data_IF_446328243921
#
_entry.id   IF_446328243921
#
_cell.length_a   1.000
_cell.length_b   1.000
_cell.length_c   1.000
_cell.angle_alpha   90.00
_cell.angle_beta   90.00
_cell.angle_gamma   90.00
#
_symmetry.space_group_name_H-M   'P 1'
#
loop_
_entity.id
_entity.type
_entity.pdbx_description
1 polymer ?
#
# COMPACT_ATOMS: atom_id res chain seq x y z
N UNK A 1 -11.23 16.40 -1.47
CA UNK A 1 -11.16 16.12 -0.12
C UNK A 1 -10.57 17.23 1.27
N UNK A 2 -11.23 17.41 1.88
CA UNK A 2 -10.92 18.19 2.89
C UNK A 2 -10.51 17.38 4.42
N UNK A 3 -9.33 17.42 4.63
CA UNK A 3 -9.51 16.25 5.86
C UNK A 3 -9.69 17.65 6.71
N UNK A 4 -10.94 17.53 7.45
CA UNK A 4 -11.13 18.42 8.96
C UNK A 4 -10.57 17.72 10.34
N UNK A 5 -9.66 18.24 10.62
CA UNK A 5 -9.33 17.51 12.24
C UNK A 5 -10.28 18.11 13.08
N UNK A 6 -11.53 17.79 13.49
CA UNK A 6 -11.93 17.92 14.95
C UNK A 6 -11.31 17.49 16.01
N UNK A 7 -11.20 19.17 16.63
CA UNK A 7 -10.94 18.63 17.99
C UNK A 7 -11.99 19.19 18.90
N UNK A 8 -12.73 18.18 19.73
CA UNK A 8 -13.76 18.41 20.79
C UNK A 8 -14.05 19.68 21.19
N UNK A 9 -12.61 20.21 21.77
CA UNK A 9 -12.50 21.51 22.46
C UNK A 9 -13.16 22.69 21.36
N UNK A 10 -12.70 22.72 20.20
CA UNK A 10 -12.86 23.38 19.02
C UNK A 10 -14.08 23.42 18.28
N UNK A 11 -14.97 22.39 18.55
CA UNK A 11 -16.08 22.29 17.76
C UNK A 11 -17.51 21.67 18.94
N UNK A 12 -18.56 22.15 18.72
CA UNK A 12 -19.65 21.83 19.19
C UNK A 12 -20.48 20.86 18.63
N UNK A 13 -20.29 19.32 19.18
CA UNK A 13 -21.59 18.64 18.70
C UNK A 13 -22.76 18.33 19.70
N UNK A 14 -23.69 18.60 19.06
CA UNK A 14 -25.31 18.32 19.80
C UNK A 14 -25.09 17.14 20.38
N UNK A 15 -26.12 17.36 21.48
CA UNK A 15 -26.31 15.81 22.09
C UNK A 15 -26.94 15.10 21.32
N UNK A 16 -27.70 14.93 20.91
CA UNK A 16 -28.39 13.69 19.44
C UNK A 16 -27.69 13.46 18.94
N UNK A 17 -26.92 14.69 18.24
CA UNK A 17 -26.06 13.75 17.67
C UNK A 17 -24.88 13.15 18.19
N UNK A 18 -23.82 13.74 18.91
CA UNK A 18 -23.08 12.61 20.27
C UNK A 18 -23.53 11.28 20.38
N UNK A 19 -25.33 11.57 20.39
CA UNK A 19 -25.40 10.20 21.28
C UNK A 19 -25.19 8.81 19.69
N UNK A 20 -25.88 9.57 18.61
CA UNK A 20 -25.51 8.38 17.04
C UNK A 20 -24.37 8.02 16.99
N UNK A 21 -22.86 9.19 16.67
CA UNK A 21 -21.83 8.83 15.98
C UNK A 21 -20.77 8.32 17.36
N UNK A 22 -20.97 8.90 18.76
CA UNK A 22 -19.93 8.73 20.00
C UNK A 22 -18.74 7.09 19.54
N UNK A 23 -19.56 5.99 19.11
CA UNK A 23 -19.00 4.91 18.90
C UNK A 23 -17.65 5.37 17.65
N UNK A 24 -18.96 5.39 17.10
CA UNK A 24 -17.83 5.64 15.64
C UNK A 24 -17.15 6.69 15.78
N UNK A 25 -16.57 7.84 16.20
CA UNK A 25 -15.34 9.20 16.51
C UNK A 25 -14.87 8.40 17.61
N UNK A 26 -15.21 8.32 18.73
CA UNK A 26 -14.43 7.87 20.18
C UNK A 26 -13.41 6.54 19.49
N UNK A 27 -13.72 5.57 18.62
CA UNK A 27 -12.55 4.41 18.74
C UNK A 27 -11.22 4.32 18.17
N UNK A 28 -11.10 5.81 18.32
CA UNK A 28 -9.06 5.60 18.51
C UNK A 28 -8.68 5.90 16.98
N UNK A 29 -9.43 5.28 15.94
CA UNK A 29 -9.29 5.14 14.55
C UNK A 29 -10.01 6.57 13.49
N UNK A 30 -9.01 6.78 13.00
CA UNK A 30 -9.55 7.58 11.58
C UNK A 30 -10.20 7.32 11.15
N UNK A 31 -11.57 7.97 10.55
CA UNK A 31 -12.86 7.77 10.34
C UNK A 31 -13.44 8.49 9.20
N UNK A 32 -13.66 7.88 8.47
CA UNK A 32 -13.67 8.45 6.93
C UNK A 32 -15.63 8.62 6.64
N UNK A 33 -16.02 9.97 6.53
CA UNK A 33 -17.67 10.39 6.37
C UNK A 33 -17.94 11.24 6.02
N UNK A 34 -18.94 11.58 5.55
CA UNK A 34 -19.79 12.56 4.97
C UNK A 34 -20.20 13.85 6.73
N UNK A 35 -19.72 14.84 6.58
CA UNK A 35 -19.97 16.28 7.34
C UNK A 35 -21.14 16.62 7.05
N UNK A 36 -22.06 17.70 7.97
CA UNK A 36 -22.81 18.68 7.75
C UNK A 36 -22.14 19.60 8.94
N UNK A 37 -21.78 20.83 8.60
CA UNK A 37 -21.64 21.79 9.73
C UNK A 37 -22.09 22.96 9.21
N UNK A 38 -22.58 23.28 10.30
CA UNK A 38 -23.62 24.53 11.06
C UNK A 38 -22.31 25.67 12.14
N UNK A 39 -22.89 27.11 11.51
CA UNK A 39 -22.27 27.72 12.95
C UNK A 39 -23.08 28.30 13.84
N UNK A 40 -22.76 28.27 14.98
CA UNK A 40 -23.61 29.01 15.86
C UNK A 40 -22.86 30.71 16.26
N UNK A 41 -23.60 31.62 16.05
CA UNK A 41 -23.02 32.97 16.19
C UNK A 41 -23.12 33.28 17.88
N UNK A 42 -22.17 34.21 17.67
CA UNK A 42 -21.53 34.41 19.24
C UNK A 42 -22.64 35.33 20.13
N UNK A 43 -23.07 35.34 21.58
CA UNK A 43 -24.39 35.47 22.12
C UNK A 43 -23.08 36.51 22.81
N UNK A 44 -23.38 37.82 22.17
CA UNK A 44 -23.05 38.95 23.14
C UNK A 44 -23.66 39.12 24.36
N UNK A 45 -24.54 38.72 24.34
CA UNK A 45 -25.57 39.36 25.89
C UNK A 45 -25.50 38.47 26.73
N UNK A 46 -24.44 37.14 26.77
CA UNK A 46 -24.30 36.51 27.87
C UNK A 46 -22.66 36.84 28.53
N UNK A 47 -23.10 36.68 29.92
CA UNK A 47 -21.84 37.23 30.56
C UNK A 47 -21.45 35.73 31.37
N UNK A 48 -20.07 35.47 31.09
CA UNK A 48 -19.31 35.82 30.10
C UNK A 48 -19.91 35.81 28.31
N UNK A 49 -19.53 36.55 27.43
CA UNK A 49 -19.90 36.81 26.59
C UNK A 49 -19.26 35.25 26.16
N UNK A 50 -20.18 34.20 25.11
CA UNK A 50 -20.35 32.77 24.48
C UNK A 50 -19.78 33.56 22.93
N UNK A 51 -18.58 32.81 22.11
CA UNK A 51 -18.05 33.23 20.88
C UNK A 51 -19.08 32.20 20.75
N UNK A 52 -18.77 32.47 18.77
CA UNK A 52 -19.41 31.89 18.00
C UNK A 52 -18.41 30.65 17.71
N UNK A 53 -19.14 29.59 17.20
CA UNK A 53 -17.95 27.79 17.19
C UNK A 53 -19.37 27.39 15.64
N UNK A 54 -18.38 26.84 15.00
CA UNK A 54 -18.47 25.66 13.94
C UNK A 54 -19.28 24.12 14.95
N UNK A 55 -20.38 24.04 14.56
CA UNK A 55 -20.98 22.83 14.96
C UNK A 55 -21.00 21.93 14.23
N UNK A 56 -21.15 20.74 14.50
CA UNK A 56 -21.67 19.15 13.40
C UNK A 56 -22.83 19.29 14.11
N UNK A 57 -23.17 18.99 12.64
CA UNK A 57 -25.32 18.81 12.33
C UNK A 57 -25.18 17.44 11.66
N UNK A 58 -24.64 16.84 11.33
CA UNK A 58 -24.68 15.10 11.18
C UNK A 58 -23.33 14.94 10.36
N UNK A 59 -23.38 13.46 11.24
CA UNK A 59 -21.90 12.52 10.19
C UNK A 59 -22.63 11.56 9.58
N UNK A 60 -22.09 10.83 8.45
CA UNK A 60 -22.54 9.64 7.67
C UNK A 60 -21.06 9.57 7.61
N UNK A 61 -20.90 7.81 8.44
CA UNK A 61 -19.95 7.19 7.54
C UNK A 61 -19.77 6.28 6.21
N UNK A 62 -18.75 6.35 6.05
CA UNK A 62 -18.47 5.56 4.97
C UNK A 62 -18.80 4.32 4.78
N UNK A 63 -18.06 3.76 6.14
CA UNK A 63 -17.85 2.64 6.72
C UNK A 63 -19.07 2.24 7.82
N UNK A 64 -20.20 1.84 7.24
CA UNK A 64 -20.93 1.75 8.79
C UNK A 64 -21.19 0.19 9.14
N UNK A 65 -20.55 -0.56 8.62
CA UNK A 65 -20.71 -1.98 8.42
C UNK A 65 -19.67 -2.20 9.30
N UNK A 66 -19.71 -3.53 10.22
CA UNK A 66 -18.70 -4.30 11.39
C UNK A 66 -17.85 -5.10 10.14
N UNK A 67 -16.61 -5.20 10.50
CA UNK A 67 -15.87 -6.01 9.45
C UNK A 67 -15.71 -7.34 10.49
N UNK A 68 -16.32 -8.29 9.26
CA UNK A 68 -15.88 -9.57 9.78
C UNK A 68 -14.87 -9.89 8.23
N UNK A 69 -13.68 -10.64 9.35
CA UNK A 69 -13.04 -10.87 7.63
C UNK A 69 -13.22 -12.96 7.31
N UNK A 70 -14.16 -13.53 8.89
CA UNK A 70 -14.28 -14.85 8.32
C UNK A 70 -15.42 -15.06 7.13
N UNK A 71 -16.25 -14.38 7.87
CA UNK A 71 -17.32 -13.97 6.14
C UNK A 71 -16.57 -13.77 5.11
N UNK A 72 -16.20 -12.66 5.02
CA UNK A 72 -15.42 -12.22 3.79
C UNK A 72 -14.67 -13.39 2.95
N UNK A 73 -13.83 -14.54 4.00
CA UNK A 73 -13.28 -14.86 3.27
C UNK A 73 -13.82 -16.29 3.05
N UNK A 74 -15.60 -16.51 3.48
CA UNK A 74 -16.00 -17.66 3.16
C UNK A 74 -16.88 -16.51 2.07
N UNK A 75 -17.49 -16.06 1.57
CA UNK A 75 -17.87 -15.38 0.57
C UNK A 75 -17.26 -15.54 -0.81
N UNK A 76 -15.91 -15.40 -0.46
CA UNK A 76 -14.66 -15.36 -1.70
C UNK A 76 -14.57 -16.70 -2.44
N UNK A 77 -14.91 -17.96 -1.33
CA UNK A 77 -15.16 -18.95 -1.89
C UNK A 77 -16.27 -19.71 -2.88
N UNK A 78 -17.17 -18.68 -3.05
CA UNK A 78 -17.99 -18.63 -3.85
C UNK A 78 -17.89 -18.37 -5.14
N UNK A 79 -16.87 -17.65 -5.97
CA UNK A 79 -16.36 -17.07 -7.25
C UNK A 79 -15.23 -18.28 -7.38
N UNK A 80 -14.56 -18.22 -8.68
CA UNK A 80 -13.43 -18.53 -8.87
C UNK A 80 -12.58 -17.53 -8.66
N UNK A 81 -11.51 -17.42 -9.19
CA UNK A 81 -10.54 -16.45 -9.09
C UNK A 81 -10.81 -15.14 -10.30
N UNK A 82 -11.06 -15.75 -11.23
CA UNK A 82 -11.21 -14.32 -12.48
C UNK A 82 -12.40 -14.16 -12.10
N UNK A 83 -13.19 -14.11 -11.27
CA UNK A 83 -14.77 -13.40 -11.11
C UNK A 83 -14.19 -12.72 -9.46
N UNK A 84 -13.26 -13.38 -9.24
CA UNK A 84 -13.21 -12.34 -7.76
C UNK A 84 -12.17 -11.27 -8.15
N UNK A 85 -10.86 -11.84 -9.48
CA UNK A 85 -10.09 -10.30 -10.02
C UNK A 85 -11.29 -9.36 -9.93
N UNK A 86 -12.25 -9.48 -10.62
CA UNK A 86 -12.75 -8.27 -10.92
C UNK A 86 -13.97 -7.88 -9.99
N UNK A 87 -14.47 -9.06 -9.54
CA UNK A 87 -14.83 -7.71 -7.57
C UNK A 87 -13.56 -6.89 -7.04
N UNK A 88 -12.46 -7.84 -6.70
CA UNK A 88 -11.35 -6.56 -6.81
C UNK A 88 -11.02 -5.96 -7.19
N UNK A 89 -10.99 -5.31 -8.87
CA UNK A 89 -11.28 -3.98 -9.26
C UNK A 89 -12.44 -3.11 -9.05
N UNK A 90 -13.80 -3.71 -8.81
CA UNK A 90 -14.60 -3.44 -8.58
C UNK A 90 -14.42 -2.62 -7.20
N UNK A 91 -13.71 -2.97 -6.47
CA UNK A 91 -13.98 -2.47 -5.07
C UNK A 91 -13.12 -1.15 -4.71
N UNK A 92 -12.35 -1.28 -5.74
CA UNK A 92 -10.69 0.01 -5.89
C UNK A 92 -11.37 0.89 -7.45
N UNK A 93 -12.76 1.24 -7.74
CA UNK A 93 -13.40 2.06 -8.22
C UNK A 93 -13.13 1.68 -9.54
N UNK A 94 -12.64 0.23 -9.97
CA UNK A 94 -12.32 0.17 -11.44
C UNK A 94 -13.04 -0.85 -12.19
N UNK A 95 -13.75 -0.11 -13.67
CA UNK A 95 -14.23 -2.08 -14.18
C UNK A 95 -13.29 -2.75 -15.09
N UNK A 96 -13.67 -3.86 -14.53
CA UNK A 96 -12.97 -4.75 -14.84
C UNK A 96 -12.73 -5.13 -16.44
N UNK A 97 -14.36 -4.67 -16.97
CA UNK A 97 -14.53 -4.81 -18.44
C UNK A 97 -13.71 -3.83 -19.77
N UNK A 98 -13.22 -2.91 -19.11
CA UNK A 98 -11.89 -2.11 -19.27
C UNK A 98 -10.98 -2.36 -19.90
N UNK A 99 -10.28 -3.54 -19.01
CA UNK A 99 -9.03 -4.59 -19.18
C UNK A 99 -9.22 -5.50 -20.67
N UNK A 100 -7.88 -4.88 -21.31
CA UNK A 100 -8.14 -6.00 -22.53
C UNK A 100 -7.17 -7.63 -21.93
N UNK A 101 -7.06 -8.18 -20.88
CA UNK A 101 -6.58 -9.08 -20.59
C UNK A 101 -6.68 -9.24 -18.81
N UNK A 102 -6.63 -10.63 -18.88
CA UNK A 102 -5.97 -11.01 -17.53
C UNK A 102 -4.59 -10.38 -16.61
N UNK A 103 -3.84 -10.78 -17.64
CA UNK A 103 -2.61 -9.80 -17.30
C UNK A 103 -2.68 -8.11 -16.53
N UNK A 104 -3.51 -7.71 -17.53
CA UNK A 104 -3.75 -6.16 -17.19
C UNK A 104 -4.39 -6.18 -15.77
N UNK A 105 -5.60 -6.71 -15.70
CA UNK A 105 -6.14 -6.49 -14.68
C UNK A 105 -5.15 -7.31 -13.57
N UNK A 106 -4.45 -8.27 -13.40
CA UNK A 106 -3.35 -8.27 -12.45
C UNK A 106 -2.48 -7.76 -11.78
N UNK A 107 -2.14 -6.93 -13.43
CA UNK A 107 -0.71 -5.83 -12.97
C UNK A 107 -1.28 -4.72 -12.13
N UNK A 108 -2.76 -4.40 -12.46
CA UNK A 108 -3.46 -3.38 -11.60
C UNK A 108 -3.81 -3.84 -9.90
N UNK A 109 -4.10 -4.86 -9.97
CA UNK A 109 -4.27 -5.96 -8.49
C UNK A 109 -2.79 -5.43 -8.06
N UNK A 110 -1.71 -5.79 -8.34
CA UNK A 110 -0.20 -5.94 -7.71
C UNK A 110 -0.21 -4.44 -6.97
N UNK A 111 -0.65 -3.45 -7.33
CA UNK A 111 -0.65 -2.12 -6.28
C UNK A 111 -1.35 -2.25 -5.02
N UNK A 112 -2.16 -3.19 -4.82
CA UNK A 112 -2.93 -3.51 -4.00
C UNK A 112 -1.91 -4.69 -2.55
N UNK A 113 -0.91 -4.99 -3.02
CA UNK A 113 -0.07 -6.00 -2.02
C UNK A 113 0.66 -5.49 -0.95
N UNK A 114 0.68 -4.19 -1.14
CA UNK A 114 1.20 -3.31 0.27
C UNK A 114 0.46 -3.18 1.35
N UNK A 115 -1.07 -2.98 0.91
CA UNK A 115 -2.25 -2.85 1.64
C UNK A 115 -2.63 -4.12 2.25
N UNK A 116 -2.00 -5.38 2.19
CA UNK A 116 -2.39 -6.71 2.61
C UNK A 116 -1.04 -7.05 3.48
N UNK A 117 -0.36 -7.00 2.97
CA UNK A 117 1.42 -7.58 3.13
C UNK A 117 2.24 -6.35 4.40
N UNK A 118 2.49 -6.39 5.67
CA UNK A 118 3.59 -5.98 6.09
C UNK A 118 4.94 -5.67 5.54
N UNK A 119 5.35 -4.65 5.45
CA UNK A 119 7.19 -4.07 5.18
C UNK A 119 7.13 -4.62 3.55
N UNK A 120 5.99 -4.22 3.09
CA UNK A 120 5.99 -4.63 1.57
C UNK A 120 6.67 -3.55 0.75
N UNK A 121 8.23 -3.91 0.39
CA UNK A 121 8.59 -2.71 -0.26
C UNK A 121 8.39 -2.31 -1.81
N UNK A 122 8.34 -1.91 -2.57
CA UNK A 122 7.82 -1.80 -4.24
C UNK A 122 8.49 -0.23 -4.87
N UNK A 123 8.56 -1.01 -5.80
CA UNK A 123 9.18 0.64 -7.06
C UNK A 123 8.13 0.33 -7.82
N UNK A 124 7.32 1.36 -8.23
CA UNK A 124 6.83 1.44 -9.30
C UNK A 124 7.02 2.70 -10.34
N UNK A 125 7.33 2.27 -11.61
CA UNK A 125 7.15 3.12 -12.42
C UNK A 125 6.36 3.39 -14.15
N UNK A 126 5.62 4.24 -13.99
CA UNK A 126 4.78 4.11 -14.83
C UNK A 126 4.58 5.56 -16.05
N UNK A 127 4.00 5.25 -17.26
CA UNK A 127 3.56 6.26 -17.47
C UNK A 127 2.81 7.51 -16.90
N UNK A 128 2.46 8.58 -17.12
CA UNK A 128 0.96 9.49 -16.33
C UNK A 128 0.06 9.08 -16.92
N UNK A 129 -0.95 9.19 -15.91
CA UNK A 129 -2.66 8.59 -16.07
C UNK A 129 -2.92 7.43 -16.13
N UNK A 130 -1.95 6.91 -15.25
CA UNK A 130 -2.45 5.41 -15.13
C UNK A 130 -3.14 5.12 -13.61
N UNK A 131 -3.24 6.11 -12.55
CA UNK A 131 -4.31 5.84 -11.81
C UNK A 131 -3.44 6.15 -10.55
N UNK A 132 -1.79 5.92 -10.54
CA UNK A 132 -1.22 5.75 -9.04
C UNK A 132 -1.54 6.83 -8.36
N UNK A 133 -1.93 7.83 -8.09
CA UNK A 133 -2.61 9.08 -6.95
C UNK A 133 -3.58 8.70 -6.68
N UNK A 134 -4.48 8.50 -7.15
CA UNK A 134 -6.00 8.26 -7.08
C UNK A 134 -5.96 6.95 -6.35
N UNK A 135 -5.15 5.61 -6.90
CA UNK A 135 -5.14 4.26 -5.42
C UNK A 135 -4.83 4.37 -4.27
N UNK A 136 -3.39 4.88 -4.49
CA UNK A 136 -2.61 4.99 -3.30
C UNK A 136 -2.82 6.43 -2.17
N UNK A 137 -3.69 7.39 -2.93
CA UNK A 137 -3.98 8.49 -2.29
C UNK A 137 -5.58 8.82 -1.51
N UNK A 138 -6.01 7.32 -2.54
CA UNK A 138 -7.58 8.16 -2.10
C UNK A 138 -8.57 7.06 -2.12
N UNK A 139 -8.05 5.67 -2.09
CA UNK A 139 -8.71 4.58 -2.11
C UNK A 139 -8.87 3.70 -0.63
N UNK A 140 -7.29 4.09 0.05
CA UNK A 140 -7.44 3.77 1.61
C UNK A 140 -7.56 5.20 2.79
N UNK A 141 -7.61 4.45 3.86
CA UNK A 141 -7.41 5.44 4.70
C UNK A 141 -6.14 5.35 5.65
N UNK A 142 -6.13 3.54 5.73
CA UNK A 142 -4.53 3.37 5.89
C UNK A 142 -3.16 3.48 5.50
N UNK A 143 -3.70 4.28 4.21
CA UNK A 143 -2.22 4.78 3.07
C UNK A 143 -1.75 5.76 3.50
N UNK A 144 -0.85 6.67 3.15
CA UNK A 144 -0.59 7.60 2.93
C UNK A 144 0.52 8.48 1.61
N UNK A 145 -0.16 9.19 1.00
CA UNK A 145 0.82 9.76 -0.62
C UNK A 145 1.42 10.86 0.00
N UNK A 146 2.38 11.19 -0.19
CA UNK A 146 3.51 12.39 -0.57
C UNK A 146 3.66 12.32 -2.09
N UNK A 147 2.92 13.13 -2.34
CA UNK A 147 3.52 13.97 -4.15
C UNK A 147 4.42 15.03 -3.84
N UNK A 148 5.96 15.10 -4.54
CA UNK A 148 6.58 15.82 -4.73
C UNK A 148 6.90 16.59 -3.31
N UNK A 149 8.23 17.58 -3.11
CA UNK A 149 7.94 18.36 -2.27
C UNK A 149 9.43 17.85 -1.19
N UNK A 150 9.73 17.98 -0.31
CA UNK A 150 10.82 17.76 0.87
C UNK A 150 10.48 16.80 1.85
N UNK A 151 10.98 15.57 1.77
CA UNK A 151 10.61 14.47 2.58
C UNK A 151 11.97 14.68 3.65
N UNK A 152 11.86 14.85 4.96
CA UNK A 152 12.54 14.97 6.28
C UNK A 152 12.08 13.77 6.93
N UNK A 153 13.48 13.62 7.90
CA UNK A 153 13.70 11.88 8.64
C UNK A 153 12.91 12.33 10.00
N UNK A 154 11.97 13.42 10.39
CA UNK A 154 11.30 13.72 11.15
C UNK A 154 9.86 13.34 11.03
N UNK A 155 9.53 13.68 9.58
CA UNK A 155 8.26 13.55 8.61
C UNK A 155 8.18 12.29 8.69
N UNK A 156 9.04 11.55 8.24
CA UNK A 156 9.11 10.12 7.85
C UNK A 156 9.20 8.78 9.21
N UNK A 157 9.94 9.37 9.64
CA UNK A 157 10.00 8.51 11.00
C UNK A 157 10.25 8.93 12.40
N UNK A 158 10.26 9.79 12.84
CA UNK A 158 10.05 10.66 14.28
C UNK A 158 10.65 11.54 14.20
N UNK A 159 9.98 12.36 15.03
CA UNK A 159 9.87 14.13 15.19
C UNK A 159 10.13 14.28 16.63
N UNK A 160 11.48 14.49 16.99
CA UNK A 160 12.24 14.52 18.37
C UNK A 160 12.10 15.76 18.86
N UNK A 161 11.53 16.90 18.23
CA UNK A 161 11.11 18.11 18.80
C UNK A 161 9.90 18.19 19.42
N UNK A 162 9.22 17.42 18.53
CA UNK A 162 7.59 16.73 18.98
C UNK A 162 7.38 15.58 19.92
N UNK A 163 8.16 14.77 20.10
CA UNK A 163 7.95 13.39 20.61
C UNK A 163 6.84 12.49 19.78
N UNK A 164 6.76 13.02 18.46
CA UNK A 164 5.51 12.18 18.23
C UNK A 164 6.07 11.23 16.31
N UNK A 165 5.63 9.80 16.48
CA UNK A 165 6.24 8.91 15.62
C UNK A 165 5.62 10.34 14.22
N UNK A 166 6.60 9.26 13.31
CA UNK A 166 6.27 9.74 11.77
C UNK A 166 4.95 8.97 11.05
N UNK A 167 5.66 8.96 9.55
CA UNK A 167 4.35 8.41 8.69
C UNK A 167 4.48 6.52 8.97
N UNK A 168 5.96 6.32 8.59
CA UNK A 168 6.05 4.87 8.98
C UNK A 168 5.60 4.42 10.02
N UNK A 169 4.84 4.66 10.96
CA UNK A 169 4.73 4.29 12.19
C UNK A 169 2.99 4.19 12.37
N UNK A 170 2.66 4.95 11.65
CA UNK A 170 1.01 5.68 11.32
C UNK A 170 -0.02 5.24 10.62
N UNK A 171 1.14 4.52 9.31
CA UNK A 171 0.00 4.17 7.63
C UNK A 171 0.53 2.63 7.85
N UNK A 172 -0.23 1.79 6.86
CA UNK A 172 -0.24 0.52 6.54
C UNK A 172 1.06 0.76 5.36
N UNK A 173 0.92 1.80 4.75
CA UNK A 173 1.91 2.10 3.49
C UNK A 173 2.29 3.49 3.41
N UNK A 174 3.25 3.52 2.82
CA UNK A 174 3.98 5.27 2.77
C UNK A 174 3.95 5.43 1.23
N UNK A 175 3.68 6.11 0.20
CA UNK A 175 3.80 5.89 -1.37
C UNK A 175 4.31 7.36 -1.24
N UNK A 176 5.54 7.70 -1.85
CA UNK A 176 6.09 8.49 -2.65
C UNK A 176 5.88 8.65 -4.02
N UNK A 177 5.15 9.38 -4.49
CA UNK A 177 4.48 9.52 -5.42
C UNK A 177 5.64 10.81 -6.20
N UNK A 178 5.37 11.13 -7.50
CA UNK A 178 6.62 11.41 -8.02
C UNK A 178 7.82 12.26 -7.65
N UNK A 179 8.81 10.85 -7.44
CA UNK A 179 9.58 10.60 -6.30
C UNK A 179 11.05 11.26 -7.65
N UNK A 180 10.97 11.70 -8.35
CA UNK A 180 11.66 12.47 -9.65
C UNK A 180 11.60 14.08 -8.85
N UNK A 181 10.80 14.48 -8.25
CA UNK A 181 10.69 15.34 -7.47
C UNK A 181 10.82 15.97 -6.14
N UNK A 182 10.92 14.50 -5.43
CA UNK A 182 10.71 14.55 -3.56
C UNK A 182 12.64 15.02 -3.68
N UNK A 183 12.66 15.43 -2.44
CA UNK A 183 14.19 16.15 -1.74
C UNK A 183 13.91 15.54 -0.52
N UNK A 184 15.54 15.20 -0.37
CA UNK A 184 15.55 14.56 1.06
C UNK A 184 16.44 15.57 1.99
N UNK A 185 15.97 15.80 2.78
CA UNK A 185 17.10 16.71 3.82
C UNK A 185 17.26 15.75 4.82
N UNK A 186 19.10 16.29 5.22
CA UNK A 186 20.12 14.90 5.91
C UNK A 186 20.32 14.24 4.99
N UNK A 187 20.61 13.47 3.75
CA UNK A 187 20.77 12.69 2.58
C UNK A 187 21.16 11.23 3.43
N UNK A 188 22.24 11.77 3.51
CA UNK A 188 23.68 10.52 4.54
C UNK A 188 22.51 10.05 5.58
N UNK A 189 22.00 10.86 6.66
CA UNK A 189 21.57 10.19 7.69
C UNK A 189 20.31 9.51 7.22
N UNK A 190 19.20 10.30 6.10
CA UNK A 190 18.10 9.65 5.92
C UNK A 190 18.29 8.05 4.88
N UNK A 191 19.41 8.18 4.21
CA UNK A 191 19.78 6.99 3.41
C UNK A 191 20.15 5.71 4.57
N UNK A 192 20.79 5.69 5.46
CA UNK A 192 20.89 4.98 6.54
C UNK A 192 19.80 4.72 7.57
N UNK A 193 18.70 5.61 7.50
CA UNK A 193 17.51 5.09 8.77
C UNK A 193 16.91 3.89 7.71
N UNK A 194 16.18 4.48 6.81
CA UNK A 194 16.10 4.19 5.20
C UNK A 194 16.39 2.39 5.33
N UNK A 195 17.97 2.36 5.44
CA UNK A 195 18.54 0.99 4.98
C UNK A 195 18.09 -0.17 6.46
N UNK A 196 17.89 0.77 7.30
CA UNK A 196 17.41 -0.50 8.60
C UNK A 196 16.01 -0.53 8.15
N UNK A 197 15.47 0.03 7.71
CA UNK A 197 13.97 0.43 8.21
C UNK A 197 13.73 -0.35 7.08
N UNK A 198 14.08 -0.80 5.88
CA UNK A 198 13.71 -1.81 4.67
C UNK A 198 13.98 -3.36 4.97
N UNK A 199 15.12 -3.05 6.01
CA UNK A 199 15.43 -4.57 6.15
C UNK A 199 14.54 -4.69 6.87
N UNK A 200 15.14 -4.69 8.34
CA UNK A 200 14.28 -5.52 9.63
C UNK A 200 12.62 -4.22 9.71
N UNK A 201 12.30 -3.01 9.23
CA UNK A 201 11.66 -2.47 10.04
C UNK A 201 11.80 -1.47 11.16
N UNK A 202 13.38 -1.72 11.44
CA UNK A 202 13.58 -0.48 12.74
C UNK A 202 14.41 0.40 12.09
N UNK A 203 14.67 1.82 12.82
CA UNK A 203 14.86 2.96 12.82
C UNK A 203 15.09 3.41 14.06
N UNK A 204 16.28 4.26 13.61
CA UNK A 204 16.63 4.88 14.82
C UNK A 204 17.07 6.50 13.98
N UNK A 205 16.32 7.59 15.23
CA UNK A 205 16.47 8.69 15.10
C UNK A 205 17.01 9.56 16.30
N UNK A 206 18.14 9.80 16.34
CA UNK A 206 18.84 10.31 17.57
C UNK A 206 18.63 9.43 18.65
N UNK A 207 18.37 9.56 19.44
CA UNK A 207 17.98 8.63 20.76
C UNK A 207 16.68 7.47 20.55
N UNK A 208 16.19 8.09 19.59
CA UNK A 208 14.85 7.24 19.49
C UNK A 208 14.71 5.78 18.82
N UNK A 209 14.43 4.89 19.22
CA UNK A 209 14.77 3.68 18.63
C UNK A 209 13.10 3.38 18.14
N UNK A 210 12.39 2.67 17.18
CA UNK A 210 11.34 2.25 17.07
C UNK A 210 11.32 1.07 15.90
N UNK A 211 9.93 0.52 15.55
CA UNK A 211 9.84 -0.49 15.01
C UNK A 211 8.57 -0.59 13.80
N UNK A 212 8.68 0.23 12.89
CA UNK A 212 7.25 0.12 11.83
C UNK A 212 7.07 -0.84 10.84
N UNK A 213 5.69 -1.17 10.55
CA UNK A 213 5.13 -1.95 9.74
C UNK A 213 5.13 -1.84 8.88
N UNK A 214 4.80 -0.41 8.20
CA UNK A 214 4.47 0.28 7.00
C UNK A 214 5.45 0.07 5.82
N UNK A 215 4.40 -0.69 4.41
CA UNK A 215 4.94 -0.64 3.29
C UNK A 215 5.74 0.50 2.45
N UNK A 216 6.76 0.57 1.67
CA UNK A 216 7.15 1.85 0.71
C UNK A 216 7.38 1.49 -0.19
N UNK A 217 6.54 2.83 -1.21
CA UNK A 217 6.28 2.55 -2.39
C UNK A 217 6.76 3.76 -3.23
N UNK A 218 8.28 3.88 -4.06
CA UNK A 218 8.26 4.27 -4.76
C UNK A 218 7.64 4.44 -6.13
N UNK A 219 7.09 5.57 -6.10
CA UNK A 219 6.17 6.06 -7.53
C UNK A 219 6.80 6.91 -8.22
N UNK A 220 7.44 6.07 -9.77
CA UNK A 220 7.86 7.14 -10.77
C UNK A 220 6.83 7.64 -11.67
N UNK A 221 7.83 8.46 -12.85
CA UNK A 221 7.56 8.87 -14.27
C UNK A 221 8.23 7.89 -15.08
N UNK A 222 7.97 7.06 -16.30
CA UNK A 222 9.33 6.42 -17.27
C UNK A 222 9.07 7.18 -18.17
N UNK A 223 9.99 7.42 -18.99
CA UNK A 223 10.57 7.54 -20.46
C UNK A 223 10.05 6.16 -21.63
N UNK A 224 9.21 6.51 -22.48
CA UNK A 224 8.65 5.62 -23.11
C UNK A 224 10.26 5.25 -23.95
N UNK A 225 10.78 5.64 -24.25
CA UNK A 225 12.33 5.23 -24.75
C UNK A 225 12.85 3.83 -23.94
N UNK A 226 12.75 4.56 -22.76
CA UNK A 226 13.09 2.80 -21.35
C UNK A 226 12.11 2.14 -21.16
N UNK A 227 10.74 2.20 -21.15
CA UNK A 227 9.83 1.32 -21.85
C UNK A 227 10.30 0.37 -22.95
N UNK A 228 10.43 1.32 -23.71
CA UNK A 228 10.61 0.36 -25.07
C UNK A 228 11.64 -0.85 -25.22
N UNK A 229 12.83 -0.56 -23.84
CA UNK A 229 14.29 -1.18 -24.05
C UNK A 229 13.97 -1.95 -22.93
N UNK A 230 13.38 -1.89 -21.76
CA UNK A 230 12.94 -2.37 -20.06
C UNK A 230 14.05 -3.33 -19.70
N UNK A 231 14.92 -4.34 -20.51
CA UNK A 231 15.76 -5.18 -20.26
C UNK A 231 17.27 -4.99 -20.28
N UNK A 232 17.45 -3.96 -21.13
CA UNK A 232 18.87 -3.36 -21.00
C UNK A 232 19.34 -2.20 -20.88
N UNK A 233 18.01 -0.99 -20.65
CA UNK A 233 18.40 -0.12 -19.91
C UNK A 233 18.18 0.29 -18.18
N UNK A 234 18.80 1.02 -18.18
CA UNK A 234 18.84 1.43 -16.63
C UNK A 234 17.75 2.29 -16.42
N UNK A 235 16.27 1.76 -15.51
CA UNK A 235 15.34 1.95 -15.28
C UNK A 235 15.11 3.19 -13.72
N UNK A 236 16.63 3.04 -13.34
CA UNK A 236 16.83 3.25 -12.21
C UNK A 236 17.16 4.74 -11.79
N UNK A 237 17.65 5.24 -13.17
CA UNK A 237 18.24 6.26 -13.58
C UNK A 237 16.85 7.59 -13.06
N UNK A 238 15.53 6.79 -13.66
CA UNK A 238 14.66 7.74 -13.02
C UNK A 238 14.25 7.72 -11.30
N UNK A 239 15.01 7.22 -10.80
CA UNK A 239 14.78 7.91 -8.81
C UNK A 239 16.19 8.96 -8.70
N UNK A 240 15.74 9.31 -7.54
CA UNK A 240 16.78 10.10 -7.49
C UNK A 240 18.27 9.69 -7.03
N UNK A 241 19.35 10.41 -7.43
CA UNK A 241 20.27 10.28 -6.94
C UNK A 241 20.38 8.84 -5.05
N UNK A 242 19.74 9.46 -4.49
CA UNK A 242 19.58 9.28 -3.30
C UNK A 242 19.14 7.63 -2.85
N UNK A 243 18.70 7.22 -4.18
CA UNK A 243 18.66 5.96 -4.43
C UNK A 243 19.38 4.93 -4.89
N UNK A 244 20.47 5.75 -5.59
CA UNK A 244 21.44 5.51 -7.11
C UNK A 244 22.71 4.46 -6.07
N UNK A 245 21.79 3.65 -4.98
CA UNK A 245 22.87 2.41 -4.36
C UNK A 245 22.06 1.32 -3.94
N UNK A 246 23.03 0.30 -5.11
CA UNK A 246 22.39 -1.10 -4.89
C UNK A 246 22.57 -1.76 -3.53
N UNK A 247 23.07 -1.30 -2.52
CA UNK A 247 22.94 -1.85 -0.74
C UNK A 247 21.43 -1.15 -0.92
N UNK A 248 20.73 -0.05 -1.44
CA UNK A 248 19.13 0.49 -0.68
C UNK A 248 18.54 -0.21 -1.70
N UNK A 249 18.24 -0.26 -2.77
CA UNK A 249 17.52 -0.97 -3.93
C UNK A 249 17.37 -2.17 -3.81
N UNK A 250 18.28 -2.91 -3.34
CA UNK A 250 18.26 -4.76 -3.03
C UNK A 250 16.86 -4.82 -2.32
N UNK A 251 16.85 -3.98 -1.01
CA UNK A 251 15.66 -4.20 -0.27
C UNK A 251 14.52 -3.69 -0.59
N UNK A 252 14.64 -3.29 -1.29
CA UNK A 252 12.60 -3.37 -2.52
C UNK A 252 12.77 -4.75 -2.84
N UNK A 253 11.50 -5.11 -2.24
CA UNK A 253 11.09 -6.45 -2.81
C UNK A 253 11.06 -6.72 -4.24
N UNK A 254 10.04 -5.66 -4.85
CA UNK A 254 9.89 -6.00 -6.07
C UNK A 254 9.72 -4.45 -7.10
N UNK A 255 9.49 -4.88 -8.19
CA UNK A 255 9.04 -3.95 -9.10
C UNK A 255 7.74 -3.85 -9.91
N UNK A 256 6.84 -2.99 -10.24
CA UNK A 256 5.78 -3.18 -11.12
C UNK A 256 6.02 -2.42 -12.35
N UNK A 257 5.90 -3.26 -13.13
CA UNK A 257 6.22 -2.72 -14.92
C UNK A 257 4.41 -1.96 -14.94
N UNK A 258 4.24 -0.33 -14.69
CA UNK A 258 3.26 0.27 -14.69
C UNK A 258 3.18 0.94 -15.81
N UNK A 259 3.81 0.53 -17.06
CA UNK A 259 3.39 0.54 -18.72
C UNK A 259 2.50 -0.57 -19.16
N UNK A 260 2.30 -1.51 -18.15
CA UNK A 260 1.27 -2.41 -18.66
C UNK A 260 -0.09 -2.57 -17.74
N UNK A 261 -0.24 -1.42 -17.53
CA UNK A 261 -1.51 -0.83 -16.97
C UNK A 261 -2.14 0.06 -18.03
N UNK A 262 -3.23 -0.03 -18.42
CA UNK A 262 -4.15 0.82 -19.05
C UNK A 262 -4.12 2.31 -18.72
N UNK A 263 -3.98 3.52 -19.78
CA UNK A 263 -4.47 4.88 -18.46
C UNK A 263 -5.83 4.95 -18.70
N UNK A 264 -5.77 5.72 -17.44
CA UNK A 264 -7.34 6.29 -17.21
C UNK A 264 -8.09 6.76 -18.26
N UNK A 265 -9.31 5.82 -18.35
CA UNK A 265 -10.23 6.50 -19.82
C UNK A 265 -11.83 5.94 -19.10
N UNK A 266 -12.84 6.46 -19.78
CA UNK A 266 -14.26 6.14 -19.22
C UNK A 266 -14.86 4.61 -18.91
N UNK A 267 -14.08 4.01 -20.35
CA UNK A 267 -14.24 2.77 -19.61
C UNK A 267 -13.62 1.43 -18.36
N UNK A 268 -12.96 2.26 -18.43
CA UNK A 268 -12.15 2.02 -16.73
C UNK A 268 -12.73 2.43 -15.56
N UNK A 269 -13.52 2.72 -15.68
CA UNK A 269 -14.28 3.91 -14.35
C UNK A 269 -15.51 2.52 -13.61
N UNK A 270 -15.39 2.31 -12.92
CA UNK A 270 -16.47 1.14 -12.42
C UNK A 270 -17.89 2.16 -12.67
N UNK A 271 -18.99 1.25 -13.21
CA UNK A 271 -20.43 1.92 -13.15
C UNK A 271 -20.91 0.46 -12.68
N UNK A 272 -22.03 1.04 -11.92
CA UNK A 272 -23.27 -0.19 -11.46
C UNK A 272 -23.26 -0.32 -10.22
N UNK A 273 -22.83 -1.95 -10.08
CA UNK A 273 -22.73 -2.26 -8.02
C UNK A 273 -21.73 -2.59 -7.97
N UNK A 274 -20.60 -2.21 -6.85
CA UNK A 274 -19.37 -2.74 -6.41
C UNK A 274 -19.12 -2.88 -5.05
N UNK A 275 -18.26 -3.27 -4.47
CA UNK A 275 -17.63 -3.73 -3.22
C UNK A 275 -17.86 -2.74 -2.95
N UNK A 276 -18.40 -1.95 -1.50
CA UNK A 276 -17.52 -0.70 -0.56
C UNK A 276 -16.78 -0.73 -0.73
N UNK A 277 -15.64 -0.05 -1.17
CA UNK A 277 -14.40 0.56 -0.95
C UNK A 277 -13.74 1.04 0.15
N UNK A 278 -14.17 1.43 1.41
CA UNK A 278 -13.98 1.70 2.74
C UNK A 278 -13.89 0.23 3.71
N UNK A 279 -15.03 -0.67 3.29
CA UNK A 279 -15.49 -1.85 3.95
C UNK A 279 -13.72 -2.62 3.46
N UNK A 280 -13.75 -2.84 1.80
CA UNK A 280 -12.59 -3.19 1.05
C UNK A 280 -11.22 -3.55 1.97
N UNK A 281 -11.32 -1.75 2.01
CA UNK A 281 -9.92 -1.51 2.32
C UNK A 281 -9.67 -1.85 4.33
N UNK A 282 -10.50 -1.84 4.62
CA UNK A 282 -10.89 -1.91 6.33
C UNK A 282 -10.06 -3.71 6.09
N UNK A 283 -10.86 -4.63 5.31
CA UNK A 283 -10.76 -6.07 5.21
C UNK A 283 -9.26 -6.12 5.09
N UNK A 284 -8.55 -5.52 4.06
CA UNK A 284 -7.36 -5.32 3.62
C UNK A 284 -6.22 -5.08 5.19
N UNK A 285 -6.77 -4.30 5.63
CA UNK A 285 -5.92 -3.62 6.64
C UNK A 285 -6.40 -5.14 7.98
N UNK A 286 -6.98 -5.47 7.92
CA UNK A 286 -7.69 -7.04 9.29
C UNK A 286 -6.38 -7.82 8.75
N UNK A 287 -6.51 -8.30 7.42
CA UNK A 287 -5.69 -9.57 6.53
C UNK A 287 -4.18 -9.33 6.97
N UNK A 288 -4.05 -8.00 6.42
CA UNK A 288 -2.63 -7.65 7.00
C UNK A 288 -1.86 -8.33 8.29
N UNK A 289 -2.81 -7.93 9.25
CA UNK A 289 -2.54 -8.85 10.48
C UNK A 289 -2.50 -10.48 10.85
N UNK A 290 -2.94 -10.89 9.87
CA UNK A 290 -2.64 -12.62 9.60
C UNK A 290 -1.69 -12.72 9.16
N UNK A 291 -0.60 -13.58 9.95
CA UNK A 291 0.38 -14.03 9.43
C UNK A 291 0.66 -15.87 9.39
N UNK A 292 -0.72 -15.95 9.59
CA UNK A 292 -0.86 -17.60 9.03
C UNK A 292 -0.89 -17.88 7.42
N UNK A 293 -0.69 -17.49 6.32
CA UNK A 293 -1.10 -16.93 5.36
C UNK A 293 0.70 -17.35 4.73
N UNK A 294 1.71 -16.51 5.67
CA UNK A 294 3.28 -16.79 5.62
C UNK A 294 3.74 -18.05 5.83
N UNK A 295 2.68 -18.47 7.05
CA UNK A 295 3.14 -20.22 7.37
C UNK A 295 3.28 -21.00 6.09
N UNK A 296 1.77 -21.27 5.55
CA UNK A 296 1.38 -21.70 4.27
C UNK A 296 2.52 -21.54 2.84
N UNK A 297 2.69 -20.37 2.93
CA UNK A 297 3.78 -19.59 1.82
C UNK A 297 5.05 -20.49 1.82
N UNK A 298 5.12 -20.33 3.13
CA UNK A 298 6.66 -21.50 3.64
C UNK A 298 6.81 -22.74 3.71
N UNK A 299 5.93 -23.47 3.67
CA UNK A 299 5.74 -24.81 3.16
C UNK A 299 5.16 -25.02 1.78
N UNK A 300 4.69 -23.99 1.00
CA UNK A 300 4.21 -24.34 0.03
C UNK A 300 5.33 -24.20 -1.18
N UNK A 301 6.60 -23.10 -0.68
CA UNK A 301 7.89 -22.95 -1.89
C UNK A 301 9.48 -23.80 -1.18
N UNK A 302 9.50 -24.40 -1.93
CA UNK A 302 10.80 -25.02 -2.26
C UNK A 302 11.70 -24.07 -2.72
N UNK A 303 12.29 -23.27 -1.66
CA UNK A 303 14.04 -22.55 -1.59
C UNK A 303 15.15 -23.52 -2.03
N UNK A 304 15.46 -23.15 -3.28
CA UNK A 304 16.78 -24.15 -3.59
C UNK A 304 17.79 -23.60 -2.58
N UNK A 305 19.25 -24.53 -2.80
CA UNK A 305 20.17 -24.35 -2.31
C UNK A 305 21.29 -23.13 -2.56
N UNK A 306 21.72 -22.81 -1.78
CA UNK A 306 22.48 -21.45 -1.96
C UNK A 306 21.04 -20.43 -2.47
N UNK A 307 20.22 -20.06 -2.23
CA UNK A 307 19.92 -19.36 -2.80
C UNK A 307 19.96 -18.06 -1.85
N UNK A 308 19.79 -16.58 -2.01
CA UNK A 308 20.34 -15.27 -1.18
C UNK A 308 18.84 -15.40 -0.64
N UNK A 309 19.07 -14.48 0.41
CA UNK A 309 18.01 -14.64 2.20
C UNK A 309 17.28 -13.31 1.13
N UNK A 310 17.78 -12.36 0.87
CA UNK A 310 16.60 -11.41 0.54
C UNK A 310 16.13 -11.28 -0.97
N UNK A 311 16.12 -12.47 -1.63
CA UNK A 311 15.53 -12.69 -2.55
C UNK A 311 14.42 -13.64 -1.85
N UNK A 312 15.11 -14.74 -1.52
CA UNK A 312 13.98 -15.88 -0.38
C UNK A 312 13.11 -14.77 -0.42
N UNK A 313 13.20 -14.20 0.82
CA UNK A 313 12.14 -13.36 1.61
C UNK A 313 11.24 -12.16 0.94
N UNK A 314 11.89 -11.15 -0.25
CA UNK A 314 11.18 -10.53 -1.37
C UNK A 314 10.04 -11.74 -1.81
N UNK A 315 10.04 -13.14 -2.20
CA UNK A 315 9.49 -13.61 -3.37
C UNK A 315 8.65 -14.28 -2.63
N UNK A 316 8.52 -15.03 -1.02
CA UNK A 316 7.84 -15.34 0.54
C UNK A 316 6.87 -13.92 0.67
N UNK A 317 7.44 -12.91 0.32
CA UNK A 317 6.40 -11.53 0.81
C UNK A 317 5.62 -11.20 -0.23
N UNK A 318 6.02 -11.20 -1.60
CA UNK A 318 5.30 -11.06 -2.53
C UNK A 318 3.60 -11.83 -2.41
N UNK A 319 4.86 -13.26 -2.92
CA UNK A 319 3.91 -14.44 -2.55
C UNK A 319 2.46 -14.58 -1.68
N UNK A 320 2.81 -13.72 -0.45
CA UNK A 320 2.32 -14.23 0.44
C UNK A 320 0.90 -13.22 0.50
N UNK A 321 1.47 -12.01 0.10
CA UNK A 321 0.48 -10.64 -0.35
C UNK A 321 -0.69 -10.81 -1.35
N UNK A 322 -0.45 -11.77 -2.27
CA UNK A 322 -0.97 -12.58 -3.66
C UNK A 322 -1.71 -13.63 -2.26
N UNK A 323 -1.67 -14.03 -2.13
CA UNK A 323 -2.06 -15.46 -1.32
C UNK A 323 -3.15 -14.59 -0.75
N UNK A 324 -3.20 -13.79 0.00
CA UNK A 324 -4.03 -13.01 0.97
C UNK A 324 -5.40 -12.15 -0.04
N UNK A 325 -4.55 -11.65 -0.66
CA UNK A 325 -5.49 -10.60 -1.99
C UNK A 325 -6.70 -11.77 -2.96
N UNK A 326 -5.90 -12.56 -3.45
CA UNK A 326 -6.27 -13.65 -4.38
C UNK A 326 -6.36 -14.63 -4.21
N UNK A 327 -6.92 -15.52 -2.95
CA UNK A 327 -7.35 -16.74 -2.28
C UNK A 327 -7.30 -16.33 -1.13
N UNK A 328 -8.37 -15.52 0.10
CA UNK A 328 -8.60 -14.92 1.05
C UNK A 328 -9.05 -16.75 1.82
N UNK A 329 -9.41 -16.99 1.30
CA UNK A 329 -10.49 -18.30 2.00
C UNK A 329 -9.25 -19.68 2.72
N UNK A 330 -7.63 -19.61 1.60
CA UNK A 330 -6.82 -20.68 2.17
C UNK A 330 -6.12 -20.37 3.50
N UNK A 331 -6.58 -21.85 4.47
CA UNK A 331 -5.98 -21.65 5.37
C UNK A 331 -4.91 -22.82 6.00
N UNK A 332 -5.22 -24.09 4.96
CA UNK A 332 -3.54 -24.60 4.81
C UNK A 332 -3.07 -24.92 3.30
N UNK A 333 -2.33 -25.33 2.99
CA UNK A 333 -1.81 -25.57 2.11
C UNK A 333 -2.46 -26.54 0.93
N UNK A 334 -3.26 -27.15 1.15
CA UNK A 334 -3.74 -28.21 0.21
C UNK A 334 -5.44 -27.39 -0.04
N UNK A 335 -5.42 -26.40 0.66
CA UNK A 335 -6.97 -25.61 0.13
C UNK A 335 -6.84 -24.72 -1.09
N UNK A 336 -5.44 -24.90 -1.74
CA UNK A 336 -4.87 -24.30 -2.67
C UNK A 336 -4.93 -25.26 -3.79
N UNK A 337 -4.92 -25.21 -4.87
CA UNK A 337 -3.99 -25.95 -6.25
C UNK A 337 -2.70 -25.60 -6.79
N UNK A 338 -2.02 -26.48 -6.67
CA UNK A 338 -0.61 -26.03 -7.20
C UNK A 338 -0.56 -25.24 -8.27
N UNK A 339 -0.88 -25.26 -9.32
CA UNK A 339 -1.09 -24.62 -10.78
C UNK A 339 -1.43 -23.16 -10.30
N UNK A 340 -2.65 -23.27 -9.38
CA UNK A 340 -3.17 -21.69 -9.22
C UNK A 340 -1.76 -20.92 -8.49
N UNK A 341 -1.66 -21.11 -7.33
CA UNK A 341 -0.36 -20.83 -6.47
C UNK A 341 0.79 -20.23 -7.38
N UNK A 342 1.45 -21.44 -8.18
CA UNK A 342 2.39 -21.33 -9.14
C UNK A 342 2.18 -20.05 -9.91
N UNK A 343 0.71 -19.87 -10.15
CA UNK A 343 0.28 -19.01 -11.32
C UNK A 343 0.17 -17.74 -11.02
N UNK A 344 -0.68 -17.64 -9.79
CA UNK A 344 -0.93 -16.18 -9.65
C UNK A 344 -0.05 -15.86 -8.35
N UNK A 345 0.87 -16.57 -7.31
CA UNK A 345 1.49 -15.99 -6.21
C UNK A 345 2.69 -16.36 -6.99
N UNK A 346 3.81 -17.49 -7.15
CA UNK A 346 5.12 -17.69 -7.20
C UNK A 346 5.21 -16.99 -8.04
N UNK A 347 5.11 -17.26 -9.38
CA UNK A 347 5.32 -16.90 -10.99
C UNK A 347 5.43 -15.19 -10.61
N UNK A 348 4.92 -14.64 -10.37
CA UNK A 348 4.43 -13.09 -10.13
C UNK A 348 5.37 -12.73 -9.32
N UNK A 349 5.69 -13.19 -8.25
CA UNK A 349 6.53 -12.71 -7.16
C UNK A 349 7.89 -13.07 -7.28
N UNK A 350 8.67 -13.88 -8.06
CA UNK A 350 9.83 -14.32 -9.12
C UNK A 350 10.05 -12.94 -10.23
N UNK A 351 8.83 -12.81 -10.84
CA UNK A 351 9.01 -11.75 -11.88
C UNK A 351 9.33 -10.65 -11.14
N UNK A 352 8.64 -10.04 -10.26
CA UNK A 352 8.75 -8.78 -9.68
C UNK A 352 9.99 -8.77 -8.68
N UNK A 353 10.26 -9.46 -8.19
CA UNK A 353 11.72 -9.46 -8.12
C UNK A 353 12.88 -9.72 -9.34
N UNK A 354 13.01 -10.47 -10.27
CA UNK A 354 13.84 -10.79 -11.12
C UNK A 354 14.30 -8.84 -11.80
N UNK A 355 12.67 -8.68 -12.01
CA UNK A 355 13.31 -6.97 -12.35
C UNK A 355 14.38 -6.23 -11.47
N UNK A 356 14.29 -5.64 -10.16
CA UNK A 356 15.13 -5.73 -9.32
C UNK A 356 16.33 -6.12 -9.27
N UNK A 357 16.69 -7.38 -9.53
CA UNK A 357 18.19 -7.91 -9.83
C UNK A 357 18.91 -7.51 -10.99
N UNK A 358 17.96 -7.71 -12.45
CA UNK A 358 17.95 -7.38 -13.37
C UNK A 358 18.73 -5.62 -13.42
N UNK A 359 17.98 -4.95 -12.81
CA UNK A 359 18.50 -3.67 -13.06
C UNK A 359 19.40 -3.23 -12.33
N UNK A 360 19.40 -3.92 -10.67
CA UNK A 360 20.70 -3.88 -10.26
C UNK A 360 22.11 -4.43 -10.58
N UNK A 361 21.93 -5.36 -11.99
CA UNK A 361 23.19 -6.20 -12.50
C UNK A 361 23.41 -5.24 -13.30
N UNK A 362 22.62 -4.52 -14.41
CA UNK A 362 23.07 -2.71 -15.16
C UNK A 362 23.86 -2.03 -14.47
N UNK A 363 23.24 -1.73 -13.44
CA UNK A 363 23.79 -0.24 -12.44
C UNK A 363 25.35 -1.00 -11.80
N UNK A 364 25.32 -2.19 -11.21
CA UNK A 364 26.42 -2.62 -10.35
C UNK A 364 27.47 -3.74 -11.02
N UNK A 365 28.64 -3.74 -11.21
CA UNK A 365 28.92 -5.12 -11.62
C UNK A 365 29.14 -6.00 -10.58
N UNK A 366 28.76 -5.81 -9.57
CA UNK A 366 28.90 -7.02 -8.33
C UNK A 366 27.39 -8.03 -8.61
N UNK A 367 26.32 -7.27 -9.15
CA UNK A 367 25.38 -7.66 -9.16
C UNK A 367 25.01 -8.37 -10.80
N UNK A 368 25.62 -7.96 -11.84
CA UNK A 368 26.06 -8.46 -13.18
C UNK A 368 25.99 -10.15 -13.24
N UNK A 369 24.62 -10.17 -13.99
CA UNK A 369 24.59 -11.68 -14.27
C UNK A 369 23.89 -12.55 -12.94
N UNK A 370 23.54 -12.38 -12.28
CA UNK A 370 22.61 -12.64 -11.03
C UNK A 370 21.22 -12.93 -11.35
N UNK A 371 20.69 -13.90 -11.35
CA UNK A 371 19.27 -14.40 -11.64
C UNK A 371 18.63 -14.75 -10.37
N UNK A 372 17.58 -14.62 -10.52
CA UNK A 372 16.49 -14.71 -9.28
C UNK A 372 16.70 -16.42 -9.15
N UNK A 373 16.61 -17.18 -8.19
CA UNK A 373 17.10 -18.29 -7.36
C UNK A 373 15.67 -19.13 -8.11
N UNK A 374 15.96 -20.53 -9.18
CA UNK A 374 14.75 -21.39 -9.42
C UNK A 374 13.76 -21.82 -8.26
N UNK A 375 13.04 -20.70 -7.39
CA UNK A 375 12.00 -21.28 -6.24
C UNK A 375 11.05 -22.14 -7.45
N UNK A 376 10.44 -23.42 -6.40
CA UNK A 376 9.23 -24.23 -7.35
C UNK A 376 8.25 -24.57 -6.02
N UNK A 377 7.15 -24.94 -6.39
CA UNK A 377 5.88 -25.05 -5.77
C UNK A 377 5.80 -26.86 -5.42
N UNK A 378 6.14 -26.67 -3.68
CA UNK A 378 6.40 -28.29 -3.56
C UNK A 378 5.10 -28.78 -3.58
N UNK A 379 4.89 -30.42 -4.12
CA UNK A 379 4.10 -31.40 -3.86
C UNK A 379 3.85 -31.63 -2.21
N UNK A 380 2.63 -31.24 -2.25
CA UNK A 380 2.20 -31.42 -0.78
C UNK A 380 1.25 -32.41 -0.52
#
# INVERSE_FOLDING_TARGET
MCAVLFRREETIIEDYIWQEVKEELVSGQEVWGMIELGYRDPDDSARPRIPGKIRLMAFQNFCPYTIDLEYFKDISSHFDVSEWIDILLGAIDYNADGYQSEEEKLTMLTRLLPFVEKRLNLIELAPKGTGKSYLYGRVSRYGWLSSGGVMSRSKLFYDQSRGTEGLIANYDFVTLDEIQTISFTDVDEMRSALKGYLESGEYTVGNHKGIAWSGMILCGNIPKEIMDNDATTDMFTELPSEFHESALLERFHGFIKGWNIPRMNDDLKVNGWALNSEYFCSIMHELRNDSSYRAIVDRLIEVPDGADTRDTEAVKRIATAYLKLLFPRVRRPEDIRIADFNRYCLRRACKMRSIILTQMGIMDIEYAGRDIPQFKVRTV
#
